data_IF_303873573973
#
_entry.id   IF_303873573973
#
_cell.length_a   1.000
_cell.length_b   1.000
_cell.length_c   1.000
_cell.angle_alpha   90.00
_cell.angle_beta   90.00
_cell.angle_gamma   90.00
#
_symmetry.space_group_name_H-M   'P 1'
#
loop_
_entity.id
_entity.type
_entity.pdbx_description
1 polymer ?
#
# COMPACT_ATOMS: atom_id res chain seq x y z
N UNK A 1 -13.07 -12.22 -2.56
CA UNK A 1 -12.46 -13.00 -3.77
C UNK A 1 -11.91 -12.24 -4.52
N UNK A 2 -10.84 -11.99 -5.04
CA UNK A 2 -10.22 -10.99 -6.23
C UNK A 2 -10.51 -11.63 -7.48
N UNK A 3 -10.94 -10.93 -8.19
CA UNK A 3 -11.07 -11.87 -9.91
C UNK A 3 -9.99 -11.75 -10.52
N UNK A 4 -9.32 -12.41 -11.01
CA UNK A 4 -8.01 -12.75 -11.47
C UNK A 4 -8.07 -11.81 -13.22
N UNK A 5 -7.54 -11.02 -12.58
CA UNK A 5 -7.39 -10.39 -14.33
C UNK A 5 -6.74 -11.49 -15.20
N UNK A 6 -7.65 -11.32 -16.76
CA UNK A 6 -7.09 -12.30 -17.99
C UNK A 6 -5.25 -12.46 -17.88
N UNK A 7 -4.80 -13.56 -17.60
CA UNK A 7 -3.56 -13.83 -17.06
C UNK A 7 -2.73 -13.58 -18.74
N UNK A 8 -3.43 -13.69 -19.64
CA UNK A 8 -2.80 -13.77 -21.05
C UNK A 8 -2.02 -12.38 -21.41
N UNK A 9 -1.87 -11.09 -21.23
CA UNK A 9 -1.09 -9.89 -21.33
C UNK A 9 -0.07 -9.75 -20.41
N UNK A 10 -0.05 -10.22 -19.19
CA UNK A 10 0.85 -9.55 -18.28
C UNK A 10 1.86 -10.91 -17.01
N UNK A 11 2.79 -10.90 -17.69
CA UNK A 11 3.55 -12.30 -17.24
C UNK A 11 3.96 -11.18 -15.52
N UNK A 12 4.14 -11.76 -14.46
CA UNK A 12 4.38 -12.01 -13.17
C UNK A 12 5.93 -11.98 -12.91
N UNK A 13 6.44 -11.46 -12.33
CA UNK A 13 7.92 -11.65 -11.62
C UNK A 13 8.11 -12.85 -11.38
N UNK A 14 6.94 -13.51 -10.12
CA UNK A 14 6.82 -14.82 -9.62
C UNK A 14 6.12 -16.13 -10.55
N UNK A 15 5.88 -15.30 -11.67
CA UNK A 15 6.10 -16.67 -13.06
C UNK A 15 6.54 -16.52 -13.54
N UNK A 16 7.47 -15.90 -13.81
CA UNK A 16 9.49 -16.19 -14.44
C UNK A 16 9.50 -16.82 -13.31
N UNK A 17 10.22 -16.61 -12.48
CA UNK A 17 10.53 -17.86 -11.13
C UNK A 17 10.38 -19.21 -11.23
N UNK A 18 9.15 -19.20 -11.27
CA UNK A 18 8.13 -20.85 -11.55
C UNK A 18 8.72 -21.36 -13.04
N UNK A 19 8.65 -20.67 -14.00
CA UNK A 19 9.06 -21.14 -14.96
C UNK A 19 10.62 -21.48 -15.14
N UNK A 20 11.46 -20.80 -14.76
CA UNK A 20 12.76 -21.16 -14.35
C UNK A 20 13.01 -21.78 -13.19
N UNK A 21 12.08 -22.15 -12.34
CA UNK A 21 12.27 -23.19 -11.53
C UNK A 21 11.86 -24.63 -11.87
N UNK A 22 10.55 -24.82 -12.48
CA UNK A 22 10.09 -25.96 -13.55
C UNK A 22 9.01 -25.37 -14.40
N UNK A 23 9.86 -25.63 -15.81
CA UNK A 23 8.78 -25.01 -16.91
C UNK A 23 7.45 -26.40 -16.62
N UNK A 24 7.35 -27.10 -16.37
CA UNK A 24 6.51 -27.94 -16.44
C UNK A 24 5.46 -27.82 -15.27
N UNK A 25 5.54 -27.44 -13.85
CA UNK A 25 4.57 -27.20 -13.10
C UNK A 25 4.28 -25.59 -13.27
N UNK A 26 4.64 -24.60 -14.32
CA UNK A 26 4.05 -23.33 -14.33
C UNK A 26 3.46 -23.81 -15.58
N UNK A 27 3.48 -24.75 -17.08
CA UNK A 27 2.15 -25.16 -17.53
C UNK A 27 1.38 -25.83 -16.92
N UNK A 28 1.41 -26.13 -15.49
CA UNK A 28 -0.03 -26.96 -15.14
C UNK A 28 -0.46 -25.61 -14.43
N UNK A 29 0.32 -25.18 -14.16
CA UNK A 29 -0.44 -23.78 -12.95
C UNK A 29 -1.04 -23.03 -14.17
N UNK A 30 -1.13 -22.64 -15.56
CA UNK A 30 -1.70 -22.10 -16.39
C UNK A 30 -2.76 -23.01 -16.98
N UNK A 31 -2.96 -24.27 -16.77
CA UNK A 31 -3.62 -25.18 -17.08
C UNK A 31 -4.77 -25.30 -15.84
N UNK A 32 -4.39 -24.25 -14.90
CA UNK A 32 -5.56 -24.43 -13.58
C UNK A 32 -5.02 -25.40 -12.53
N UNK A 33 -4.30 -26.17 -12.48
CA UNK A 33 -3.83 -26.93 -11.46
C UNK A 33 -3.28 -25.94 -10.12
N UNK A 34 -3.75 -25.98 -8.92
CA UNK A 34 -2.83 -25.52 -8.24
C UNK A 34 -1.89 -25.86 -7.67
N UNK A 35 -0.72 -24.91 -7.56
CA UNK A 35 1.04 -25.58 -6.72
C UNK A 35 0.65 -25.75 -5.31
N UNK A 36 1.08 -27.30 -4.75
CA UNK A 36 0.81 -27.77 -3.51
C UNK A 36 2.40 -27.56 -3.01
N UNK A 37 2.17 -26.76 -1.78
CA UNK A 37 3.32 -26.95 -1.38
C UNK A 37 3.61 -26.39 0.33
N UNK A 38 4.11 -27.18 1.07
CA UNK A 38 3.89 -26.76 2.43
C UNK A 38 4.37 -25.56 2.73
N UNK A 39 5.33 -24.40 1.84
CA UNK A 39 5.71 -23.40 2.60
C UNK A 39 4.95 -22.22 1.42
N UNK A 40 3.95 -22.51 0.60
CA UNK A 40 3.47 -21.61 0.15
C UNK A 40 2.21 -20.93 1.01
N UNK A 41 1.67 -21.52 1.42
CA UNK A 41 0.80 -20.79 2.37
C UNK A 41 1.53 -20.25 3.61
N UNK A 42 2.89 -20.35 3.86
CA UNK A 42 3.10 -19.57 5.19
C UNK A 42 3.89 -18.03 4.20
N UNK A 43 4.40 -18.72 3.16
CA UNK A 43 4.78 -17.59 2.38
C UNK A 43 3.57 -16.32 2.38
N UNK A 44 2.61 -16.74 1.52
CA UNK A 44 1.12 -15.79 1.39
C UNK A 44 0.80 -15.07 2.94
N UNK A 45 1.21 -15.50 4.05
CA UNK A 45 0.61 -15.23 4.98
C UNK A 45 1.93 -13.76 5.34
N UNK A 46 2.82 -14.34 5.33
CA UNK A 46 3.92 -12.90 5.21
C UNK A 46 3.89 -12.24 4.34
N UNK A 47 3.79 -12.41 3.50
CA UNK A 47 3.76 -11.13 2.38
C UNK A 47 2.75 -10.23 3.27
N UNK A 48 0.82 -11.02 3.48
CA UNK A 48 0.10 -10.29 3.59
C UNK A 48 0.47 -9.37 4.84
N UNK A 49 0.97 -10.21 6.01
CA UNK A 49 1.49 -9.21 7.62
C UNK A 49 2.42 -8.34 6.94
N UNK A 50 3.16 -7.93 5.91
CA UNK A 50 4.44 -7.66 5.28
C UNK A 50 3.72 -6.09 4.85
N UNK A 51 2.64 -6.62 4.03
CA UNK A 51 1.70 -5.94 2.75
C UNK A 51 0.56 -4.68 3.85
N UNK A 52 -0.12 -5.72 5.05
CA UNK A 52 -0.53 -5.07 6.15
C UNK A 52 -0.11 -3.64 6.66
N UNK A 53 1.30 -4.27 7.35
CA UNK A 53 2.29 -3.36 7.79
C UNK A 53 2.47 -2.03 7.13
N UNK A 54 2.51 -2.00 5.68
CA UNK A 54 2.51 -1.19 4.68
C UNK A 54 1.55 0.14 4.91
N UNK A 55 0.09 -0.69 5.05
CA UNK A 55 -0.83 0.22 4.88
C UNK A 55 -1.72 0.76 6.11
N UNK A 56 -0.67 0.46 7.33
CA UNK A 56 -0.77 1.22 8.54
C UNK A 56 0.36 2.01 9.00
N UNK A 57 1.55 2.03 8.00
CA UNK A 57 1.95 3.18 8.05
C UNK A 57 1.47 4.51 7.21
N UNK A 58 1.27 3.44 5.81
CA UNK A 58 0.32 5.03 5.33
C UNK A 58 -0.89 5.70 5.95
N UNK A 59 -1.50 5.24 6.87
CA UNK A 59 -2.49 5.42 7.52
C UNK A 59 -1.81 6.48 8.71
N UNK A 60 -0.44 6.11 9.36
CA UNK A 60 -0.23 7.53 10.06
C UNK A 60 0.52 8.39 9.74
N UNK A 61 1.01 8.27 8.26
CA UNK A 61 1.48 9.51 8.00
C UNK A 61 0.58 10.09 7.40
N UNK A 62 -0.85 9.92 6.79
CA UNK A 62 -2.01 10.64 6.36
C UNK A 62 -2.89 11.23 7.78
N UNK A 63 -2.58 10.53 9.30
CA UNK A 63 -3.22 11.59 10.45
C UNK A 63 -1.82 12.56 10.82
N UNK A 64 -1.14 12.50 10.83
CA UNK A 64 0.55 13.37 10.37
C UNK A 64 -0.01 14.72 9.90
N UNK A 65 -0.23 14.03 8.43
CA UNK A 65 -0.24 15.43 7.72
C UNK A 65 -1.71 16.55 7.95
N UNK A 66 -2.67 15.49 8.85
CA UNK A 66 -3.79 16.69 9.07
C UNK A 66 -3.54 17.23 10.33
N UNK A 67 -2.52 17.15 10.92
CA UNK A 67 -2.16 17.55 12.50
C UNK A 67 -1.27 19.22 12.32
N UNK A 68 -0.35 18.26 10.88
CA UNK A 68 -0.10 19.53 10.44
C UNK A 68 -0.15 20.98 9.74
N UNK A 69 -1.21 20.34 9.04
CA UNK A 69 -1.69 21.12 8.26
C UNK A 69 -2.89 22.70 9.46
N UNK A 70 -3.73 21.44 10.42
CA UNK A 70 -4.13 22.13 11.57
C UNK A 70 -2.91 23.45 11.95
N UNK A 71 -2.73 22.94 11.96
CA UNK A 71 -1.41 24.20 12.84
C UNK A 71 -1.15 25.31 12.06
N UNK A 72 -0.89 24.30 10.78
CA UNK A 72 -0.36 25.62 9.63
C UNK A 72 -1.60 26.79 9.86
N UNK A 73 -3.05 26.19 9.96
CA UNK A 73 -4.20 27.17 9.70
C UNK A 73 -4.25 28.03 11.42
N UNK A 74 -4.22 27.36 12.25
CA UNK A 74 -4.25 28.16 13.62
C UNK A 74 -3.14 29.24 13.79
N UNK A 75 -1.78 28.96 13.03
CA UNK A 75 -0.93 30.17 12.84
C UNK A 75 -1.34 31.50 11.83
N UNK A 76 -1.68 30.68 10.96
CA UNK A 76 -2.36 32.03 9.88
C UNK A 76 -3.18 32.89 11.20
N UNK A 77 -4.59 32.07 11.49
CA UNK A 77 -5.99 32.55 12.67
C UNK A 77 -5.08 33.30 13.47
N UNK A 78 -3.94 33.06 14.21
CA UNK A 78 -3.52 33.88 15.08
C UNK A 78 -2.78 35.07 14.32
N UNK A 79 -2.05 35.16 13.58
CA UNK A 79 -1.27 36.68 12.85
C UNK A 79 -2.80 37.52 12.58
N UNK A 80 -3.38 37.05 12.27
CA UNK A 80 -4.31 37.88 11.53
C UNK A 80 -5.49 38.91 12.56
N UNK A 81 -5.47 37.27 13.35
CA UNK A 81 -5.97 38.58 14.65
C UNK A 81 -4.91 39.56 15.51
N UNK A 82 -4.29 38.73 15.36
CA UNK A 82 -2.83 40.12 16.17
C UNK A 82 -3.17 41.38 15.06
N UNK A 83 -3.00 41.00 13.88
CA UNK A 83 -2.56 42.69 12.75
C UNK A 83 -3.79 42.92 13.14
N UNK A 84 -4.81 42.41 13.29
CA UNK A 84 -6.39 42.96 13.10
C UNK A 84 -6.79 44.01 14.56
N UNK A 85 -5.87 43.55 15.50
CA UNK A 85 -6.24 43.59 16.92
C UNK A 85 -5.00 45.50 16.87
N UNK A 86 -3.75 45.41 16.52
CA UNK A 86 -3.22 46.24 16.67
C UNK A 86 -3.37 47.38 15.55
N UNK A 87 -4.54 47.03 14.03
CA UNK A 87 -5.19 47.95 13.32
C UNK A 87 -6.13 48.42 14.44
N UNK A 88 -6.60 47.83 15.10
CA UNK A 88 -7.87 48.68 15.59
C UNK A 88 -7.33 49.45 17.04
N UNK A 89 -6.32 49.23 17.01
CA UNK A 89 -5.60 50.31 18.61
C UNK A 89 -4.68 50.94 18.03
N UNK A 90 -4.42 51.37 16.85
CA UNK A 90 -3.84 52.46 16.00
C UNK A 90 -4.93 53.28 15.22
#
# INVERSE_FOLDING_TARGET
MLKRKNENEAISASEISQYVYCPVSWYLKRKGVPPQSFGLKRGIDMHERAGGRLTLLYRRERAAGWFRLLGYLSLITALLLAGWVLWTYI
#
